data_IF_082406974276
#
_entry.id   IF_082406974276
#
_cell.length_a   1.000
_cell.length_b   1.000
_cell.length_c   1.000
_cell.angle_alpha   90.00
_cell.angle_beta   90.00
_cell.angle_gamma   90.00
#
_symmetry.space_group_name_H-M   'P 1'
#
loop_
_entity.id
_entity.type
_entity.pdbx_description
1 polymer ?
#
# COMPACT_ATOMS: atom_id res chain seq x y z
N UNK A 1 -30.35 -4.06 7.49
CA UNK A 1 -29.38 -4.54 7.95
C UNK A 1 -28.00 -3.86 7.68
N UNK A 2 -27.57 -2.67 8.80
CA UNK A 2 -26.32 -2.41 8.14
C UNK A 2 -25.16 -3.49 8.13
N UNK A 3 -24.56 -3.42 6.73
CA UNK A 3 -23.33 -4.60 6.58
C UNK A 3 -22.26 -3.31 7.09
N UNK A 4 -21.57 -3.73 8.28
CA UNK A 4 -20.51 -3.29 8.98
C UNK A 4 -19.24 -4.15 8.22
N UNK A 5 -18.76 -3.45 7.29
CA UNK A 5 -17.83 -3.99 6.67
C UNK A 5 -16.22 -3.47 6.97
N UNK A 6 -15.78 -4.19 7.69
CA UNK A 6 -14.29 -4.27 8.53
C UNK A 6 -13.29 -4.04 7.29
N UNK A 7 -12.79 -3.16 6.62
CA UNK A 7 -11.44 -3.41 5.59
C UNK A 7 -10.52 -4.03 6.22
N UNK A 8 -9.98 -5.42 5.74
CA UNK A 8 -9.11 -5.81 6.69
C UNK A 8 -6.89 -5.11 6.26
N UNK A 9 -7.25 -3.98 6.84
CA UNK A 9 -5.85 -3.18 6.32
C UNK A 9 -4.93 -3.70 6.91
N UNK A 10 -4.73 -4.58 7.52
CA UNK A 10 -3.43 -4.78 7.92
C UNK A 10 -3.23 -5.91 6.54
N UNK A 11 -4.24 -6.68 6.89
CA UNK A 11 -4.25 -7.89 5.56
C UNK A 11 -3.14 -7.23 4.13
N UNK A 12 -3.98 -6.00 3.98
CA UNK A 12 -3.65 -5.20 2.68
C UNK A 12 -2.30 -5.01 2.68
N UNK A 13 -1.52 -4.17 3.90
CA UNK A 13 -0.44 -4.01 3.85
C UNK A 13 0.99 -4.76 3.74
N UNK A 14 0.22 -6.03 4.18
CA UNK A 14 1.08 -7.57 4.15
C UNK A 14 1.37 -7.60 3.00
N UNK A 15 0.09 -7.80 2.26
CA UNK A 15 -0.04 -8.48 1.10
C UNK A 15 1.00 -8.01 0.21
N UNK A 16 0.70 -6.35 -0.19
CA UNK A 16 1.74 -5.29 -0.71
C UNK A 16 3.26 -5.55 -0.16
N UNK A 17 3.41 -5.76 0.88
CA UNK A 17 4.65 -5.78 1.56
C UNK A 17 5.19 -7.40 0.72
N UNK A 18 4.75 -8.01 0.95
CA UNK A 18 5.38 -9.65 0.18
C UNK A 18 5.60 -9.03 -1.22
N UNK A 19 4.45 -8.64 -1.69
CA UNK A 19 4.31 -8.60 -3.58
C UNK A 19 5.35 -7.78 -4.01
N UNK A 20 6.18 -6.86 -3.57
CA UNK A 20 7.04 -5.80 -3.88
C UNK A 20 8.23 -6.57 -3.46
N UNK A 21 8.42 -7.10 -2.25
CA UNK A 21 9.90 -8.24 -2.15
C UNK A 21 9.99 -9.18 -2.82
N UNK A 22 8.70 -9.87 -3.99
CA UNK A 22 8.68 -10.71 -4.79
C UNK A 22 9.02 -9.96 -6.44
N UNK A 23 8.39 -8.70 -6.61
CA UNK A 23 9.11 -7.74 -7.82
C UNK A 23 10.39 -7.52 -7.43
N UNK A 24 11.59 -7.74 -6.11
CA UNK A 24 12.70 -6.87 -6.35
C UNK A 24 12.67 -5.79 -6.16
N UNK A 25 11.88 -4.96 -5.47
CA UNK A 25 10.92 -3.29 -5.64
C UNK A 25 11.98 -2.67 -4.39
N UNK A 26 12.73 -1.74 -4.38
CA UNK A 26 13.22 -1.25 -2.67
C UNK A 26 11.81 -0.57 -2.87
N UNK A 27 11.76 0.53 -1.79
CA UNK A 27 10.55 1.11 -1.33
C UNK A 27 10.95 2.87 -2.25
N UNK A 28 12.31 3.24 -2.16
CA UNK A 28 12.47 3.98 -3.32
C UNK A 28 11.75 3.83 -4.67
N UNK A 29 12.08 2.57 -5.42
CA UNK A 29 11.52 2.41 -6.75
C UNK A 29 10.47 2.22 -6.72
N UNK A 30 9.51 1.45 -5.72
CA UNK A 30 8.14 1.32 -5.62
C UNK A 30 7.34 2.67 -5.52
N UNK A 31 7.72 3.72 -4.50
CA UNK A 31 7.13 5.19 -4.37
C UNK A 31 7.72 6.32 -5.41
N UNK A 32 8.58 5.89 -6.72
CA UNK A 32 8.54 6.48 -7.69
C UNK A 32 7.85 6.18 -8.78
N UNK A 33 7.33 4.86 -9.15
CA UNK A 33 6.66 4.17 -9.94
C UNK A 33 4.97 4.38 -9.23
N UNK A 34 4.52 4.35 -8.19
CA UNK A 34 3.07 4.78 -7.54
C UNK A 34 2.91 6.02 -7.29
N UNK A 35 4.11 7.06 -7.82
CA UNK A 35 4.39 8.47 -7.57
C UNK A 35 3.63 9.18 -6.61
N UNK A 36 4.69 8.29 -4.89
CA UNK A 36 4.40 8.93 -3.89
C UNK A 36 5.50 9.39 -3.26
N UNK A 37 5.43 10.03 -2.15
CA UNK A 37 6.64 9.99 -1.19
C UNK A 37 7.23 9.10 -0.77
N UNK A 38 8.62 8.52 -0.73
CA UNK A 38 8.83 7.97 0.48
C UNK A 38 8.14 7.60 1.47
N UNK A 39 8.61 8.69 2.17
CA UNK A 39 8.04 9.03 3.46
C UNK A 39 6.45 7.89 3.39
N UNK A 40 5.32 8.68 2.42
CA UNK A 40 4.47 8.13 2.56
C UNK A 40 4.18 6.28 2.16
N UNK A 41 5.06 6.14 1.67
CA UNK A 41 5.23 4.73 1.11
C UNK A 41 5.86 3.73 2.77
N UNK A 42 6.55 4.05 2.95
CA UNK A 42 6.97 3.94 4.29
C UNK A 42 5.86 3.56 5.46
N UNK A 43 5.49 4.99 5.40
CA UNK A 43 3.85 4.90 6.43
C UNK A 43 3.21 4.07 6.14
N UNK A 44 2.48 3.87 4.41
CA UNK A 44 1.94 2.44 4.06
C UNK A 44 2.36 1.18 4.44
N UNK A 45 3.22 1.06 4.26
CA UNK A 45 4.22 -0.14 4.58
C UNK A 45 3.65 -0.53 6.20
N UNK A 46 4.02 0.52 7.40
CA UNK A 46 3.95 0.47 8.62
C UNK A 46 2.40 0.44 8.63
N UNK A 47 1.30 0.20 8.24
CA UNK A 47 0.29 0.02 8.63
C UNK A 47 -0.23 1.48 9.01
N UNK A 48 0.31 2.50 9.10
CA UNK A 48 -0.67 3.78 9.12
C UNK A 48 -1.75 4.07 8.57
N UNK A 49 -2.85 4.17 9.10
CA UNK A 49 -4.38 4.76 8.72
C UNK A 49 -4.56 6.09 8.84
N UNK A 50 -3.31 6.87 9.23
CA UNK A 50 -2.88 8.21 8.87
C UNK A 50 -2.86 8.71 6.82
N UNK A 51 -2.57 7.39 5.89
CA UNK A 51 -2.65 7.56 5.08
C UNK A 51 -3.61 8.56 3.94
N UNK A 52 -3.29 8.81 2.94
CA UNK A 52 -4.60 9.23 1.86
C UNK A 52 -4.77 8.39 1.63
N UNK A 53 -5.92 7.75 1.46
CA UNK A 53 -6.36 6.48 0.70
C UNK A 53 -6.02 6.74 -0.82
N UNK A 54 -6.21 7.50 -1.90
CA UNK A 54 -5.52 7.29 -2.87
C UNK A 54 -4.00 7.44 -2.81
N UNK A 55 -2.96 7.43 -2.12
CA UNK A 55 -1.96 7.19 -1.95
C UNK A 55 -1.87 5.54 -1.69
N UNK A 56 -2.76 5.28 -0.86
CA UNK A 56 -2.53 3.84 -0.89
C UNK A 56 -3.12 2.72 -2.24
N UNK A 57 -4.17 3.40 -2.96
CA UNK A 57 -4.61 3.07 -3.93
C UNK A 57 -3.98 2.49 -5.41
N UNK A 58 -2.96 4.00 -5.40
CA UNK A 58 -1.82 4.00 -6.40
C UNK A 58 -1.02 2.86 -5.71
N UNK A 59 0.13 2.74 -5.04
CA UNK A 59 0.98 1.79 -4.41
C UNK A 59 -0.23 0.31 -4.61
N UNK A 60 -0.92 -0.38 -4.51
CA UNK A 60 -1.64 -1.29 -4.64
C UNK A 60 -2.07 -1.52 -6.02
N UNK A 61 -2.65 -0.17 -6.87
CA UNK A 61 -2.63 -0.78 -8.32
C UNK A 61 -1.32 -0.78 -9.13
N UNK A 62 0.19 -0.07 -8.40
CA UNK A 62 1.29 -0.76 -8.56
C UNK A 62 1.82 -1.66 -8.53
N UNK A 63 0.99 -2.55 -7.78
CA UNK A 63 1.65 -3.94 -6.99
C UNK A 63 0.23 -4.96 -8.27
N UNK A 64 -0.49 -4.80 -8.61
CA UNK A 64 -1.76 -5.75 -9.10
C UNK A 64 -2.25 -5.78 -8.14
N UNK A 65 -2.87 -5.50 -7.15
CA UNK A 65 -3.74 -5.72 -5.59
C UNK A 65 -4.93 -4.61 -6.05
N UNK A 66 -5.31 -3.90 -6.85
CA UNK A 66 -6.62 -3.13 -6.85
C UNK A 66 -6.74 -2.21 -8.72
#
# INVERSE_FOLDING_TARGET
>A
MERNVRLNWQGFVEEAVRRRKEQKLTQEQLSVLAGVSKPTLNSFEQGKTTIKLDSALKILKVLGLA
#
